data_IF_208911050401
#
_entry.id   IF_208911050401
#
_cell.length_a   1.000
_cell.length_b   1.000
_cell.length_c   1.000
_cell.angle_alpha   90.00
_cell.angle_beta   90.00
_cell.angle_gamma   90.00
#
_symmetry.space_group_name_H-M   'P 1'
#
loop_
_entity.id
_entity.type
_entity.pdbx_description
1 polymer ?
#
# COMPACT_ATOMS: atom_id res chain seq x y z
N UNK A 1 16.31 -18.80 29.16
CA UNK A 1 14.53 -18.79 29.09
C UNK A 1 13.57 -17.84 28.65
N UNK A 2 13.00 -17.64 27.57
CA UNK A 2 12.19 -16.41 27.39
C UNK A 2 10.74 -16.45 28.32
N UNK A 3 10.54 -15.77 28.61
CA UNK A 3 8.64 -15.69 29.30
C UNK A 3 7.96 -15.19 28.32
N UNK A 4 7.35 -15.19 27.49
CA UNK A 4 6.10 -15.07 26.12
C UNK A 4 5.22 -14.77 27.31
N UNK A 5 5.16 -13.63 27.94
CA UNK A 5 3.78 -12.83 27.87
C UNK A 5 2.85 -12.10 27.16
N UNK A 6 2.04 -13.25 26.54
CA UNK A 6 0.71 -12.90 25.86
C UNK A 6 0.18 -11.96 26.30
N UNK A 7 -0.03 -10.80 26.54
CA UNK A 7 -1.12 -10.12 27.21
C UNK A 7 -2.50 -10.28 25.95
N UNK A 8 -3.47 -11.16 26.47
CA UNK A 8 -4.92 -11.40 25.57
C UNK A 8 -5.76 -10.44 26.00
N UNK A 9 -5.34 -9.36 24.61
CA UNK A 9 -6.33 -7.98 24.91
C UNK A 9 -8.01 -8.31 25.23
N UNK A 10 -8.81 -8.10 26.34
CA UNK A 10 -9.84 -8.59 26.71
C UNK A 10 -11.13 -8.04 25.79
N UNK A 11 -12.41 -9.10 25.64
CA UNK A 11 -12.63 -9.14 24.19
C UNK A 11 -14.16 -8.14 24.55
N UNK A 12 -14.11 -7.30 24.83
CA UNK A 12 -15.72 -6.28 24.87
C UNK A 12 -14.77 -4.99 26.16
N UNK A 13 -14.62 -3.77 25.14
CA UNK A 13 -14.27 -2.10 25.98
C UNK A 13 -15.42 -1.91 25.27
N UNK A 14 -16.92 -1.74 25.31
CA UNK A 14 -17.77 -0.83 25.37
C UNK A 14 -18.44 -0.24 26.72
N UNK A 15 -17.95 -0.01 27.36
CA UNK A 15 -19.05 1.07 28.67
C UNK A 15 -19.95 2.02 27.65
N UNK A 16 -20.90 1.72 27.93
CA UNK A 16 -22.31 3.12 27.26
C UNK A 16 -22.07 4.13 27.88
N UNK A 17 -21.19 4.91 27.79
CA UNK A 17 -21.31 6.47 27.75
C UNK A 17 -22.75 6.88 27.30
N UNK A 18 -23.22 7.44 28.56
CA UNK A 18 -24.50 8.31 27.96
C UNK A 18 -23.80 9.42 27.43
N UNK A 19 -24.17 9.98 26.20
CA UNK A 19 -22.97 10.83 25.48
C UNK A 19 -24.28 12.12 25.47
N UNK A 20 -25.04 13.15 26.11
CA UNK A 20 -26.55 13.59 25.31
C UNK A 20 -26.00 14.76 24.24
N UNK A 21 -24.21 14.85 23.52
CA UNK A 21 -24.42 15.97 22.51
C UNK A 21 -24.40 14.67 21.60
N UNK A 22 -24.60 13.44 21.15
CA UNK A 22 -24.10 12.61 20.59
C UNK A 22 -25.32 11.35 20.43
N UNK A 23 -26.58 11.71 20.72
CA UNK A 23 -27.79 11.14 20.65
C UNK A 23 -27.50 9.68 19.66
N UNK A 24 -28.09 8.40 19.95
CA UNK A 24 -28.65 7.36 19.10
C UNK A 24 -29.23 8.01 17.42
N UNK A 25 -28.74 7.65 16.85
CA UNK A 25 -29.75 7.69 15.33
C UNK A 25 -30.59 7.24 15.38
N UNK A 26 -31.77 8.30 15.03
CA UNK A 26 -33.12 7.04 15.24
C UNK A 26 -33.21 6.72 13.36
N UNK A 27 -34.15 5.36 13.46
CA UNK A 27 -34.36 4.18 12.31
C UNK A 27 -35.06 5.42 11.31
N UNK A 28 -35.51 6.54 11.13
CA UNK A 28 -36.13 8.06 10.42
C UNK A 28 -34.98 8.48 9.79
N UNK A 29 -33.89 8.72 10.28
CA UNK A 29 -32.56 9.68 9.78
C UNK A 29 -31.93 8.31 9.10
N UNK A 30 -31.86 6.87 9.68
CA UNK A 30 -30.74 6.58 8.28
C UNK A 30 -31.72 6.20 7.26
N UNK A 31 -33.01 6.73 6.95
CA UNK A 31 -33.50 6.21 5.53
C UNK A 31 -33.09 4.83 5.36
N UNK A 32 -34.06 4.38 4.19
CA UNK A 32 -33.81 3.29 3.48
C UNK A 32 -32.37 2.75 3.37
N UNK A 33 -32.11 1.08 3.51
CA UNK A 33 -30.61 1.23 3.37
C UNK A 33 -30.15 0.93 2.11
N UNK A 34 -29.98 2.39 1.44
CA UNK A 34 -29.37 1.78 0.27
C UNK A 34 -28.19 0.73 -0.01
N UNK A 35 -28.04 -0.37 -0.60
CA UNK A 35 -27.21 -1.58 -0.48
C UNK A 35 -26.63 -1.09 -1.94
N UNK A 36 -25.30 -0.13 -1.46
CA UNK A 36 -24.77 -0.01 -2.57
C UNK A 36 -23.70 -1.14 -2.94
N UNK A 37 -23.38 -1.86 -4.00
CA UNK A 37 -22.83 -2.36 -4.42
C UNK A 37 -21.43 -1.90 -4.22
N UNK A 38 -20.67 -2.72 -3.66
CA UNK A 38 -19.59 -2.57 -2.79
C UNK A 38 -18.30 -2.45 -4.11
N UNK A 39 -17.36 -1.75 -3.83
CA UNK A 39 -16.38 -1.79 -4.95
C UNK A 39 -16.04 -2.96 -5.64
N UNK A 40 -16.29 -3.28 -6.59
CA UNK A 40 -16.24 -4.44 -7.51
C UNK A 40 -15.22 -4.79 -7.33
N UNK A 41 -14.55 -5.96 -7.83
CA UNK A 41 -13.32 -6.90 -8.25
C UNK A 41 -12.14 -5.48 -9.00
N UNK A 42 -10.88 -5.51 -8.46
CA UNK A 42 -9.73 -4.82 -9.50
C UNK A 42 -9.76 -5.29 -10.21
N UNK A 43 -10.00 -5.12 -11.78
CA UNK A 43 -9.87 -5.55 -13.26
C UNK A 43 -8.38 -5.16 -13.45
N UNK A 44 -7.79 -4.48 -12.78
CA UNK A 44 -6.43 -3.90 -13.51
C UNK A 44 -5.31 -3.94 -12.58
N UNK A 45 -5.04 -4.74 -11.78
CA UNK A 45 -3.70 -4.26 -10.21
C UNK A 45 -2.69 -3.58 -11.47
N UNK A 46 -2.17 -2.37 -11.25
CA UNK A 46 -1.24 -1.60 -11.68
C UNK A 46 0.09 -2.12 -11.05
N UNK A 47 0.27 -2.02 -9.84
CA UNK A 47 1.22 -3.03 -9.00
C UNK A 47 0.92 -4.53 -8.69
N UNK A 48 1.56 -4.87 -8.75
CA UNK A 48 2.13 -6.45 -8.06
C UNK A 48 2.44 -6.31 -7.08
N UNK A 49 2.50 -7.19 -5.82
CA UNK A 49 2.19 -7.26 -4.74
C UNK A 49 3.66 -8.87 -4.93
N UNK A 50 4.93 -8.50 -5.15
CA UNK A 50 6.10 -9.43 -5.40
C UNK A 50 6.67 -9.31 -3.58
N UNK A 51 7.42 -9.94 -3.46
CA UNK A 51 8.31 -10.10 -2.11
C UNK A 51 9.63 -10.29 -2.57
N UNK A 52 10.36 -9.26 -2.52
CA UNK A 52 12.07 -8.88 -2.66
C UNK A 52 12.87 -8.89 -1.76
N UNK A 53 13.88 -9.54 -1.48
CA UNK A 53 14.75 -9.19 -0.98
C UNK A 53 15.83 -7.85 -1.24
N UNK A 54 16.12 -7.21 -0.50
CA UNK A 54 16.79 -5.90 -0.56
C UNK A 54 17.79 -5.49 0.71
N UNK A 55 19.19 -5.20 -0.43
CA UNK A 55 19.89 -5.20 0.86
C UNK A 55 19.87 -4.13 2.36
N UNK A 56 20.15 -4.53 3.26
CA UNK A 56 19.86 -3.65 4.59
C UNK A 56 20.19 -2.52 4.36
N UNK A 57 21.30 -1.78 4.32
CA UNK A 57 21.37 -0.31 3.75
C UNK A 57 20.66 0.55 3.04
N UNK A 58 20.32 -0.62 1.85
CA UNK A 58 18.88 0.43 1.44
C UNK A 58 18.32 0.65 2.37
N UNK A 59 17.80 -0.60 2.86
CA UNK A 59 16.59 -0.59 3.21
C UNK A 59 16.38 0.78 4.27
N UNK A 60 17.63 0.92 5.27
CA UNK A 60 17.65 1.73 6.43
C UNK A 60 17.66 3.20 5.68
N UNK A 61 18.47 3.58 4.66
CA UNK A 61 18.38 4.69 4.31
C UNK A 61 17.27 5.28 3.32
N UNK A 62 15.82 4.11 3.19
CA UNK A 62 14.75 4.78 2.86
C UNK A 62 13.60 4.70 3.57
N UNK A 63 14.03 4.11 4.92
CA UNK A 63 13.35 3.77 6.10
C UNK A 63 13.47 5.52 6.88
N UNK A 64 14.33 5.44 6.98
CA UNK A 64 15.33 7.26 7.79
C UNK A 64 14.56 8.09 7.02
N UNK A 65 13.92 8.16 6.27
CA UNK A 65 13.23 9.43 5.39
C UNK A 65 11.89 9.29 5.61
N UNK A 66 11.51 8.43 6.41
CA UNK A 66 9.75 8.36 7.02
C UNK A 66 8.81 7.68 5.90
N UNK A 67 7.98 8.17 6.74
CA UNK A 67 6.25 7.79 5.73
C UNK A 67 6.48 7.67 4.64
N UNK A 68 6.53 6.14 3.28
CA UNK A 68 6.29 6.36 2.38
C UNK A 68 7.33 5.40 1.82
N UNK A 69 8.66 5.36 2.68
CA UNK A 69 9.33 4.41 1.77
C UNK A 69 9.50 3.84 0.97
N UNK A 70 8.55 2.80 1.09
CA UNK A 70 8.22 1.69 -0.21
C UNK A 70 8.14 2.60 -1.54
N UNK A 71 6.99 3.80 -1.48
CA UNK A 71 7.52 4.27 -2.68
C UNK A 71 8.08 5.06 -3.63
N UNK A 72 9.19 5.43 -2.20
CA UNK A 72 10.05 6.08 -3.28
C UNK A 72 11.23 5.06 -3.16
N UNK A 73 11.26 3.49 -3.00
CA UNK A 73 11.97 2.18 -3.37
C UNK A 73 11.69 2.42 -4.72
N UNK A 74 10.36 2.23 -5.01
CA UNK A 74 9.25 2.07 -6.65
C UNK A 74 9.72 3.28 -7.66
N UNK A 75 10.07 4.92 -7.24
CA UNK A 75 10.22 5.77 -7.83
C UNK A 75 11.89 5.40 -8.14
N UNK A 76 12.51 4.82 -7.45
CA UNK A 76 14.26 4.56 -7.44
C UNK A 76 13.94 3.44 -9.01
N UNK A 77 13.35 2.14 -8.52
CA UNK A 77 13.32 1.22 -9.82
C UNK A 77 12.75 2.05 -11.04
N UNK A 78 11.24 2.84 -11.06
CA UNK A 78 11.25 3.02 -11.95
C UNK A 78 12.11 3.93 -12.99
N UNK A 79 12.78 5.05 -12.37
CA UNK A 79 13.71 5.47 -12.81
C UNK A 79 14.77 4.81 -13.69
N UNK A 80 15.36 3.97 -13.04
CA UNK A 80 16.32 2.85 -13.47
C UNK A 80 15.72 2.03 -15.22
N UNK A 81 14.39 1.55 -14.78
CA UNK A 81 13.77 1.38 -15.87
C UNK A 81 13.68 2.17 -16.93
N UNK A 82 13.10 3.37 -17.05
CA UNK A 82 13.24 4.16 -17.75
C UNK A 82 14.79 4.86 -18.71
N UNK A 83 15.92 4.83 -17.91
CA UNK A 83 17.08 4.86 -18.35
C UNK A 83 17.70 3.88 -19.37
N UNK A 84 17.35 2.51 -19.18
CA UNK A 84 17.57 1.33 -20.01
C UNK A 84 16.96 1.47 -21.13
N UNK A 85 15.23 1.64 -21.27
CA UNK A 85 14.59 2.04 -22.26
C UNK A 85 14.64 2.57 -22.75
N UNK A 86 15.28 3.97 -22.48
CA UNK A 86 15.80 5.24 -23.75
C UNK A 86 17.59 4.76 -24.43
N UNK A 87 17.47 3.90 -23.47
CA UNK A 87 19.29 3.63 -23.80
C UNK A 87 19.14 2.24 -25.03
N UNK A 88 18.11 1.44 -24.97
CA UNK A 88 18.48 0.04 -25.26
C UNK A 88 17.97 0.50 -26.91
N UNK A 89 16.93 1.89 -27.35
CA UNK A 89 16.58 1.78 -28.97
C UNK A 89 17.05 2.42 -29.82
N UNK A 90 18.25 3.25 -29.25
CA UNK A 90 19.49 3.19 -30.44
C UNK A 90 20.27 2.59 -30.81
N UNK A 91 20.57 1.40 -29.89
CA UNK A 91 21.53 0.22 -30.36
C UNK A 91 21.10 -1.07 -31.21
N UNK A 92 19.23 -1.25 -31.21
CA UNK A 92 19.04 -2.03 -32.21
C UNK A 92 18.72 -1.32 -33.73
N UNK A 93 18.92 0.22 -33.53
CA UNK A 93 18.01 0.50 -35.02
C UNK A 93 20.05 0.46 -35.83
N UNK A 94 20.91 0.72 -34.79
CA UNK A 94 22.33 0.61 -35.83
C UNK A 94 23.00 -0.57 -35.90
N UNK A 95 22.28 -1.50 -35.51
CA UNK A 95 22.78 -3.04 -36.05
C UNK A 95 22.17 -3.23 -37.40
N UNK A 96 21.02 -2.87 -37.94
CA UNK A 96 19.90 -3.21 -38.73
C UNK A 96 20.80 -2.39 -40.21
N UNK A 97 21.46 -1.29 -39.88
CA UNK A 97 21.82 -0.59 -41.26
C UNK A 97 23.12 -1.11 -41.76
N UNK A 98 23.45 -1.82 -41.08
CA UNK A 98 25.02 -2.22 -41.57
C UNK A 98 25.21 -4.04 -41.90
N UNK A 99 24.04 -4.23 -42.85
CA UNK A 99 24.30 -5.44 -43.22
C UNK A 99 23.45 -5.69 -44.98
#
# INVERSE_FOLDING_TARGET
MKLATTAKLPKKTSAKVNDPDNPAWTEDMLGTPVLKRGRGPQVSPTKVLTSVRLDADILDFFKSKGAGYQSRINAALRMEVERNLTGRSSITTRKRVSA
#
